data_IF_079860796086
#
_entry.id   IF_079860796086
#
_cell.length_a   1.000
_cell.length_b   1.000
_cell.length_c   1.000
_cell.angle_alpha   90.00
_cell.angle_beta   90.00
_cell.angle_gamma   90.00
#
_symmetry.space_group_name_H-M   'P 1'
#
loop_
_entity.id
_entity.type
_entity.pdbx_description
1 polymer ?
#
# COMPACT_ATOMS: atom_id res chain seq x y z
N UNK A 1 -6.52 -9.40 13.70
CA UNK A 1 -6.76 -11.28 13.49
C UNK A 1 -6.03 -11.65 12.23
N UNK A 2 -5.78 -11.21 11.35
CA UNK A 2 -4.99 -11.44 9.94
C UNK A 2 -3.58 -11.84 9.89
N UNK A 3 -2.56 -11.30 11.18
CA UNK A 3 -1.36 -11.36 11.08
C UNK A 3 -1.15 -12.56 11.67
N UNK A 4 -2.10 -13.54 12.36
CA UNK A 4 -1.77 -14.43 13.07
C UNK A 4 -1.83 -15.68 11.90
N UNK A 5 -2.18 -15.69 11.52
CA UNK A 5 -2.35 -16.39 10.20
C UNK A 5 -0.84 -16.91 9.54
N UNK A 6 -0.81 -18.39 9.31
CA UNK A 6 1.04 -18.51 8.54
C UNK A 6 1.19 -17.95 6.94
N UNK A 7 1.52 -17.27 6.78
CA UNK A 7 1.80 -16.84 5.58
C UNK A 7 0.87 -15.73 4.95
N UNK A 8 0.67 -15.23 6.10
CA UNK A 8 -0.28 -13.29 5.92
C UNK A 8 0.80 -12.51 6.94
N UNK A 9 1.41 -11.50 6.04
CA UNK A 9 2.19 -10.72 6.51
C UNK A 9 1.44 -9.11 6.38
N UNK A 10 1.97 -8.33 6.40
CA UNK A 10 1.31 -6.82 6.61
C UNK A 10 0.72 -6.74 5.15
N UNK A 11 1.39 -6.64 4.61
CA UNK A 11 1.02 -5.99 2.65
C UNK A 11 -0.13 -7.18 2.39
N UNK A 12 0.02 -8.17 3.21
CA UNK A 12 -0.86 -9.48 2.47
C UNK A 12 -2.52 -9.08 3.20
N UNK A 13 -2.33 -8.85 4.66
CA UNK A 13 -3.19 -8.60 5.16
C UNK A 13 -4.16 -6.95 5.01
N UNK A 14 -3.21 -6.07 4.27
CA UNK A 14 -3.60 -5.11 3.85
C UNK A 14 -4.70 -4.98 2.42
N UNK A 15 -4.03 -5.87 1.91
CA UNK A 15 -4.84 -6.67 0.62
C UNK A 15 -6.16 -7.57 0.99
N UNK A 16 -6.06 -8.00 1.75
CA UNK A 16 -7.59 -8.63 2.17
C UNK A 16 -8.27 -7.42 3.17
N UNK A 17 -8.10 -6.92 3.67
CA UNK A 17 -8.91 -5.75 3.92
C UNK A 17 -9.52 -4.53 3.43
N UNK A 18 -8.71 -4.49 2.25
CA UNK A 18 -9.52 -3.31 0.85
C UNK A 18 -10.30 -4.36 0.40
N UNK A 19 -9.51 -5.51 -0.33
CA UNK A 19 -10.22 -5.75 -1.68
C UNK A 19 -11.66 -7.09 -0.91
N UNK A 20 -11.37 -7.98 0.28
CA UNK A 20 -11.68 -8.53 0.62
C UNK A 20 -12.92 -8.41 1.74
N UNK A 21 -12.46 -7.12 2.35
CA UNK A 21 -13.62 -6.59 3.42
C UNK A 21 -14.19 -4.61 2.86
N UNK A 22 -13.59 -4.31 1.83
CA UNK A 22 -13.61 -3.13 1.27
C UNK A 22 -13.37 -1.97 2.74
N UNK A 23 -12.62 -2.04 3.30
CA UNK A 23 -12.01 -1.16 3.72
C UNK A 23 -11.05 -0.10 2.98
N UNK A 24 -11.16 1.73 3.40
CA UNK A 24 -10.59 2.04 1.96
C UNK A 24 -9.78 2.94 3.11
N UNK A 25 -9.46 2.32 4.59
CA UNK A 25 -8.62 2.88 5.14
C UNK A 25 -7.04 2.08 5.71
N UNK A 26 -6.55 1.52 4.21
CA UNK A 26 -5.38 0.84 4.32
C UNK A 26 -4.56 1.15 3.15
N UNK A 27 -3.17 0.79 2.87
CA UNK A 27 -2.27 1.38 2.07
C UNK A 27 -1.13 0.00 2.27
N UNK A 28 -1.60 -1.20 0.92
CA UNK A 28 -0.76 -1.76 0.71
C UNK A 28 0.22 -1.78 0.12
N UNK A 29 1.52 -2.01 0.31
CA UNK A 29 2.83 -1.58 -0.62
C UNK A 29 3.52 -3.06 -0.77
N UNK A 30 3.43 -2.90 -2.13
CA UNK A 30 4.20 -4.35 -2.62
C UNK A 30 5.61 -3.43 -3.09
N UNK A 31 6.12 -4.63 -4.45
CA UNK A 31 7.41 -3.98 -4.83
C UNK A 31 6.99 -3.07 -6.17
N UNK A 32 5.93 -2.91 -6.72
CA UNK A 32 5.74 -1.83 -7.14
C UNK A 32 5.42 -0.94 -6.85
N UNK A 33 4.49 -0.81 -5.49
CA UNK A 33 4.53 0.48 -4.85
C UNK A 33 5.63 1.31 -4.29
N UNK A 34 6.45 0.31 -3.21
CA UNK A 34 7.69 0.40 -3.49
C UNK A 34 8.52 1.71 -4.14
N UNK A 35 8.66 0.70 -5.42
CA UNK A 35 9.64 1.10 -6.56
C UNK A 35 8.94 2.67 -7.05
N UNK A 36 7.54 3.35 -6.83
CA UNK A 36 7.06 4.15 -7.32
C UNK A 36 7.08 5.14 -6.18
N UNK A 37 7.14 4.52 -5.14
CA UNK A 37 7.02 6.16 -3.85
C UNK A 37 7.97 6.15 -2.91
N UNK A 38 9.24 5.08 -3.74
CA UNK A 38 10.23 5.03 -2.73
C UNK A 38 11.30 6.88 -2.97
N UNK A 39 11.69 7.22 -1.69
CA UNK A 39 12.80 8.17 -1.33
C UNK A 39 13.64 7.99 -0.87
N UNK A 40 14.39 9.20 -0.43
CA UNK A 40 15.97 9.05 0.79
C UNK A 40 15.37 8.70 1.86
N UNK A 41 13.62 9.95 2.18
CA UNK A 41 13.37 9.14 3.62
C UNK A 41 12.26 7.98 3.57
N UNK A 42 11.87 7.93 2.56
CA UNK A 42 10.84 6.76 2.53
C UNK A 42 11.67 5.42 1.78
N UNK A 43 12.87 4.76 2.71
CA UNK A 43 13.53 3.96 2.13
C UNK A 43 13.00 2.28 2.42
N UNK A 44 12.06 2.42 3.36
CA UNK A 44 11.44 1.05 3.63
C UNK A 44 9.63 0.61 3.44
N UNK A 45 9.18 -0.28 3.31
CA UNK A 45 7.98 -0.24 3.07
C UNK A 45 6.96 0.19 4.10
N UNK A 46 7.17 0.04 5.49
CA UNK A 46 6.61 0.38 6.85
C UNK A 46 6.75 2.10 6.98
N UNK A 47 7.72 2.84 5.94
CA UNK A 47 7.61 4.34 6.43
C UNK A 47 6.61 4.88 5.03
N UNK A 48 6.75 4.18 3.86
CA UNK A 48 5.85 4.10 2.98
C UNK A 48 4.49 4.34 3.48
N UNK A 49 4.25 2.82 3.84
CA UNK A 49 3.01 2.54 4.27
C UNK A 49 2.48 3.82 5.32
N UNK A 50 3.08 3.96 6.13
CA UNK A 50 2.54 4.80 7.17
C UNK A 50 2.17 6.42 6.74
N UNK A 51 3.58 6.74 5.79
CA UNK A 51 3.28 8.31 5.79
C UNK A 51 2.14 7.82 4.61
N UNK A 52 1.75 7.51 3.71
CA UNK A 52 0.50 7.66 2.99
C UNK A 52 -1.00 6.64 3.49
N UNK A 53 -0.97 5.75 4.35
CA UNK A 53 -2.02 5.89 4.82
C UNK A 53 -2.49 7.09 5.86
N UNK A 54 -1.36 7.94 6.66
CA UNK A 54 -1.32 9.05 7.44
C UNK A 54 -1.80 10.66 6.33
N UNK A 55 -1.35 10.14 5.12
CA UNK A 55 -1.77 11.32 4.05
C UNK A 55 -2.81 11.46 3.48
N UNK A 56 -3.61 10.18 3.07
CA UNK A 56 -5.06 9.67 2.66
C UNK A 56 -6.12 8.82 3.66
N UNK A 57 -5.91 8.79 5.10
CA UNK A 57 -6.49 7.83 5.97
C UNK A 57 -7.58 7.60 5.20
N UNK A 58 -9.03 7.63 5.29
CA UNK A 58 -10.00 6.55 4.69
C UNK A 58 -10.26 6.65 3.40
N UNK A 59 -9.11 7.59 2.37
CA UNK A 59 -8.80 7.34 0.95
C UNK A 59 -7.68 6.46 0.64
N UNK A 60 -6.98 5.61 1.94
CA UNK A 60 -5.53 5.42 1.09
C UNK A 60 -5.74 4.04 0.12
N UNK A 61 -6.87 3.68 0.42
CA UNK A 61 -6.91 2.39 -0.77
C UNK A 61 -7.41 2.66 -1.57
N UNK A 62 -7.85 3.84 -1.98
CA UNK A 62 -8.46 3.99 -3.41
C UNK A 62 -7.65 4.95 -4.58
N UNK A 63 -6.56 5.37 -2.96
CA UNK A 63 -4.99 6.63 -3.92
C UNK A 63 -3.94 5.42 -4.26
N UNK A 64 -4.03 4.30 -3.23
CA UNK A 64 -3.25 3.16 -3.31
C UNK A 64 -3.49 2.65 -5.00
N UNK A 65 -4.74 2.15 -5.37
CA UNK A 65 -5.06 1.89 -6.63
C UNK A 65 -4.85 3.07 -7.47
N UNK A 66 -4.63 3.93 -7.89
CA UNK A 66 -4.56 4.83 -8.41
C UNK A 66 -2.73 4.53 -8.95
N UNK A 67 -2.57 5.07 -8.13
CA UNK A 67 -0.90 4.56 -7.63
C UNK A 67 -0.36 3.64 -8.47
N UNK A 68 -0.97 2.41 -8.25
CA UNK A 68 -0.52 0.98 -8.56
C UNK A 68 -0.61 1.08 -9.85
N UNK A 69 -2.09 1.72 -10.22
CA UNK A 69 -2.29 0.99 -11.81
C UNK A 69 -1.40 2.00 -12.52
N UNK A 70 -1.06 3.68 -12.55
CA UNK A 70 0.09 4.36 -12.49
C UNK A 70 1.27 3.41 -13.29
N UNK A 71 1.80 2.78 -12.10
CA UNK A 71 3.03 2.82 -11.80
C UNK A 71 3.57 1.46 -12.73
N UNK A 72 2.28 0.64 -12.75
CA UNK A 72 2.75 -0.74 -13.28
C UNK A 72 1.81 -0.37 -14.80
N UNK A 73 1.35 0.67 -15.59
CA UNK A 73 1.14 0.85 -16.58
C UNK A 73 1.71 1.88 -17.38
N UNK A 74 2.22 2.84 -17.01
CA UNK A 74 3.25 3.67 -17.39
C UNK A 74 4.80 3.91 -16.93
N UNK A 75 5.01 2.77 -16.36
CA UNK A 75 6.21 2.76 -15.43
C UNK A 75 6.98 4.03 -14.86
N UNK A 76 6.33 5.02 -14.24
CA UNK A 76 6.99 6.02 -13.59
C UNK A 76 6.99 5.61 -11.71
N UNK A 77 8.26 6.16 -11.68
CA UNK A 77 8.75 6.96 -10.38
C UNK A 77 7.58 8.25 -10.29
N UNK A 78 6.91 8.31 -8.74
CA UNK A 78 5.98 9.38 -8.89
C UNK A 78 6.04 10.65 -7.67
#
# INVERSE_FOLDING_TARGET
KLLSVKGVGPKVADCIVLFGMGRRDSFPVDTWMKQALETEELDTPTKVHDHYLARYGGLAGLAQQYIFHYARNKGGKI
#
